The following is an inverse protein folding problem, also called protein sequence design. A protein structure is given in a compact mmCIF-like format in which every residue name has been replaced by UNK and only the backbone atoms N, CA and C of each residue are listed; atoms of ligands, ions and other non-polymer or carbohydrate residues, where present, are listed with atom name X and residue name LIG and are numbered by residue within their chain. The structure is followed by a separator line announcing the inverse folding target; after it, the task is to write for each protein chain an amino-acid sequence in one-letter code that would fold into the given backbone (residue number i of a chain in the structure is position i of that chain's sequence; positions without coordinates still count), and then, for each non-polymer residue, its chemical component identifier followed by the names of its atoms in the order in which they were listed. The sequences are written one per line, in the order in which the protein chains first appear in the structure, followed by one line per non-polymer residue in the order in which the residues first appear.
data_IF_758943844510
#
_entry.id   IF_758943844510
#
_cell.length_a   1.000
_cell.length_b   1.000
_cell.length_c   1.000
_cell.angle_alpha   90.00
_cell.angle_beta   90.00
_cell.angle_gamma   90.00
#
_symmetry.space_group_name_H-M   'P 1'
#
loop_
_entity.id
_entity.type
_entity.pdbx_description
1 polymer ?
#
# COMPACT_ATOMS: atom_id res chain seq x y z
N UNK A 1 10.11 -21.16 -3.30
CA UNK A 1 11.61 -20.86 -2.63
C UNK A 1 12.54 -20.01 -2.91
N UNK A 2 13.42 -19.58 -2.29
CA UNK A 2 14.34 -18.42 -2.38
C UNK A 2 15.45 -18.57 -2.98
N UNK A 3 15.70 -17.85 -4.38
CA UNK A 3 16.96 -18.06 -5.15
C UNK A 3 18.22 -18.18 -4.58
N UNK A 4 18.80 -18.85 -4.53
CA UNK A 4 20.17 -18.65 -3.96
C UNK A 4 21.14 -17.37 -5.17
N UNK A 5 21.77 -16.58 -4.81
CA UNK A 5 22.62 -15.33 -5.45
C UNK A 5 23.78 -15.83 -5.41
N UNK A 6 24.47 -16.00 -6.55
CA UNK A 6 25.83 -16.50 -7.07
C UNK A 6 26.88 -15.03 -7.69
N UNK A 7 27.52 -15.00 -6.64
CA UNK A 7 28.62 -13.63 -6.96
C UNK A 7 29.26 -13.82 -8.69
N UNK A 8 29.08 -15.14 -9.18
CA UNK A 8 29.93 -15.05 -10.29
C UNK A 8 28.80 -15.18 -11.88
N UNK A 9 27.47 -14.62 -11.27
CA UNK A 9 26.49 -14.26 -12.16
C UNK A 9 26.54 -12.82 -12.40
N UNK A 10 26.05 -12.46 -13.60
CA UNK A 10 25.64 -10.78 -14.17
C UNK A 10 24.52 -10.64 -12.42
N UNK A 11 25.17 -9.11 -13.28
CA UNK A 11 24.67 -8.09 -12.17
C UNK A 11 23.06 -7.88 -12.23
N UNK A 12 22.52 -8.10 -13.53
CA UNK A 12 21.14 -7.59 -13.73
C UNK A 12 20.47 -9.43 -13.44
N UNK A 13 21.63 -10.37 -13.65
CA UNK A 13 20.89 -11.91 -13.11
C UNK A 13 20.81 -11.52 -11.79
N UNK A 14 21.33 -11.14 -10.57
CA UNK A 14 21.08 -11.23 -9.33
C UNK A 14 20.46 -9.90 -8.60
N UNK A 15 20.60 -8.77 -9.56
CA UNK A 15 19.65 -7.77 -9.47
C UNK A 15 18.47 -8.94 -9.37
N UNK A 16 17.56 -9.56 -10.68
CA UNK A 16 16.26 -10.05 -10.87
C UNK A 16 16.16 -11.04 -8.97
N UNK A 17 16.72 -12.10 -9.37
CA UNK A 17 17.19 -12.98 -7.88
C UNK A 17 17.06 -11.92 -6.61
N UNK A 18 17.65 -11.01 -6.22
CA UNK A 18 17.33 -9.81 -5.04
C UNK A 18 15.90 -9.66 -5.38
N UNK A 19 15.15 -8.92 -6.38
CA UNK A 19 13.97 -8.35 -6.51
C UNK A 19 12.44 -9.96 -5.81
N UNK A 20 12.66 -10.76 -6.71
CA UNK A 20 12.10 -12.21 -6.60
C UNK A 20 12.30 -12.63 -5.11
N UNK A 21 13.52 -12.61 -4.52
CA UNK A 21 13.75 -13.36 -3.28
C UNK A 21 12.84 -12.23 -1.82
N UNK A 22 12.44 -10.74 -2.66
CA UNK A 22 12.16 -10.04 -1.45
C UNK A 22 10.60 -10.06 -1.85
N UNK A 23 10.12 -10.20 -3.02
CA UNK A 23 8.96 -10.65 -3.53
C UNK A 23 8.17 -11.89 -2.48
N UNK A 24 9.00 -12.92 -2.76
CA UNK A 24 8.48 -14.28 -2.03
C UNK A 24 8.86 -13.71 -0.44
N UNK A 25 9.33 -13.19 0.11
CA UNK A 25 9.61 -12.84 1.61
C UNK A 25 8.13 -12.30 1.80
N UNK A 26 7.94 -11.15 1.12
CA UNK A 26 6.89 -10.27 1.18
C UNK A 26 5.39 -11.26 1.27
N UNK A 27 5.07 -11.79 0.32
CA UNK A 27 4.34 -12.54 -0.05
C UNK A 27 3.91 -14.14 0.95
N UNK A 28 4.99 -14.45 1.28
CA UNK A 28 5.50 -15.27 2.55
C UNK A 28 5.06 -14.89 4.09
N UNK A 29 4.75 -13.74 4.24
CA UNK A 29 4.83 -12.83 5.55
C UNK A 29 2.81 -12.61 4.85
N UNK A 30 2.75 -12.50 4.23
CA UNK A 30 1.69 -11.98 4.05
C UNK A 30 0.30 -12.97 3.72
N UNK A 31 0.75 -14.07 3.32
CA UNK A 31 0.55 -15.71 3.51
C UNK A 31 0.44 -16.31 5.21
N UNK A 32 0.94 -15.79 5.77
CA UNK A 32 1.23 -16.07 7.35
C UNK A 32 0.12 -15.87 8.13
N UNK A 33 -0.48 -14.21 7.51
CA UNK A 33 -1.96 -14.24 8.31
C UNK A 33 -2.58 -14.83 8.10
N UNK A 34 -2.85 -15.81 6.81
CA UNK A 34 -3.85 -16.51 7.62
C UNK A 34 -3.86 -17.77 8.55
N UNK A 35 -2.54 -17.92 9.10
CA UNK A 35 -2.77 -18.72 10.78
C UNK A 35 -3.72 -17.92 11.89
N UNK A 36 -3.46 -16.80 11.74
CA UNK A 36 -4.88 -15.99 12.69
C UNK A 36 -6.18 -16.33 12.40
N UNK A 37 -6.66 -16.64 11.24
CA UNK A 37 -7.94 -16.99 10.58
C UNK A 37 -8.97 -18.23 10.83
N UNK A 38 -8.25 -18.68 11.79
CA UNK A 38 -8.68 -20.42 12.50
C UNK A 38 -9.53 -20.01 13.10
N UNK A 39 -10.03 -19.19 14.00
CA UNK A 39 -11.17 -19.28 14.95
C UNK A 39 -12.30 -17.57 13.70
N UNK A 40 -12.15 -17.23 12.98
CA UNK A 40 -13.30 -16.83 11.63
C UNK A 40 -13.83 -18.34 10.99
N UNK A 41 -15.05 -17.42 10.94
CA UNK A 41 -16.42 -18.37 10.42
C UNK A 41 -16.54 -18.24 8.80
N UNK A 42 -16.70 -19.30 8.13
CA UNK A 42 -16.99 -18.63 6.93
C UNK A 42 -18.15 -17.44 6.22
N UNK A 43 -18.72 -17.06 6.47
CA UNK A 43 -19.42 -15.79 6.53
C UNK A 43 -18.52 -14.30 7.28
N UNK A 44 -17.87 -14.48 7.83
CA UNK A 44 -17.03 -13.69 8.77
C UNK A 44 -16.44 -12.86 7.48
N UNK A 45 -15.91 -11.44 7.38
CA UNK A 45 -16.00 -10.57 6.70
C UNK A 45 -14.26 -10.60 7.08
N UNK A 46 -13.37 -10.69 6.51
CA UNK A 46 -11.59 -10.72 6.35
C UNK A 46 -11.40 -9.36 5.51
N UNK A 47 -10.33 -8.31 6.33
CA UNK A 47 -9.99 -7.54 5.79
C UNK A 47 -8.66 -7.58 5.84
N UNK A 48 -7.58 -7.40 4.68
CA UNK A 48 -6.17 -7.91 4.69
C UNK A 48 -6.01 -6.11 4.41
N UNK A 49 -5.12 -5.52 5.32
CA UNK A 49 -4.04 -4.28 5.03
C UNK A 49 -2.93 -4.36 5.31
N UNK A 50 -1.97 -3.43 4.73
CA UNK A 50 -0.61 -3.18 5.55
C UNK A 50 -1.10 -2.53 6.27
N UNK A 51 0.25 -1.98 7.20
CA UNK A 51 0.39 -1.72 8.65
C UNK A 51 0.25 -0.14 8.82
N UNK A 52 0.27 0.56 7.87
CA UNK A 52 0.21 2.11 7.23
C UNK A 52 -1.46 2.00 6.79
N UNK A 53 -2.02 0.93 5.70
CA UNK A 53 -3.21 1.87 5.68
C UNK A 53 -4.52 1.09 7.18
N UNK A 54 -5.12 2.11 6.72
CA UNK A 54 -6.49 2.47 7.74
C UNK A 54 -7.67 2.79 7.10
N UNK A 55 -8.45 1.60 6.79
CA UNK A 55 -10.19 1.38 6.52
C UNK A 55 -10.76 2.29 7.33
N UNK A 56 -11.32 3.04 6.15
CA UNK A 56 -12.97 4.18 6.80
C UNK A 56 -13.87 3.33 7.13
N UNK A 57 -13.97 2.89 8.36
CA UNK A 57 -15.63 1.64 8.49
C UNK A 57 -16.79 2.50 9.07
N UNK A 58 -16.40 3.83 9.17
CA UNK A 58 -17.60 4.13 9.76
C UNK A 58 -18.44 4.83 8.47
N UNK A 59 -19.83 4.86 9.06
CA UNK A 59 -21.08 4.97 8.05
C UNK A 59 -21.19 3.62 7.01
N UNK A 60 -20.53 2.65 7.04
CA UNK A 60 -20.47 1.46 6.34
C UNK A 60 -21.33 0.10 6.58
N UNK A 61 -22.51 -0.02 6.46
CA UNK A 61 -22.98 -1.13 6.37
C UNK A 61 -22.51 -2.53 5.66
N UNK A 62 -21.40 -3.16 6.11
CA UNK A 62 -20.57 -4.28 5.79
C UNK A 62 -21.19 -5.04 5.46
N UNK A 63 -22.80 -5.31 5.97
CA UNK A 63 -23.43 -6.90 6.20
C UNK A 63 -24.22 -6.60 5.18
N UNK A 64 -24.97 -5.48 4.47
CA UNK A 64 -25.74 -5.42 3.50
C UNK A 64 -25.02 -5.19 1.81
N UNK A 65 -23.45 -5.23 1.80
CA UNK A 65 -22.00 -5.01 0.72
C UNK A 65 -23.04 -6.63 0.09
N UNK A 66 -23.18 -6.88 -0.93
CA UNK A 66 -23.39 -8.24 -1.18
C UNK A 66 -21.94 -8.88 -2.39
N UNK A 67 -21.41 -7.55 -2.74
CA UNK A 67 -20.47 -7.79 -3.77
C UNK A 67 -19.27 -8.65 -3.26
N UNK A 68 -18.80 -9.91 -3.96
CA UNK A 68 -17.44 -10.93 -2.98
C UNK A 68 -16.35 -10.19 -2.97
N UNK A 69 -15.88 -9.19 -3.29
CA UNK A 69 -15.15 -8.00 -3.55
C UNK A 69 -14.99 -6.99 -3.18
N UNK A 70 -14.54 -6.30 -1.74
CA UNK A 70 -14.53 -5.35 -1.09
C UNK A 70 -12.73 -4.53 -1.39
N UNK A 71 -12.88 -3.00 -2.01
CA UNK A 71 -11.85 -2.60 -2.37
C UNK A 71 -12.10 -1.02 -1.37
N UNK A 72 -10.84 -0.79 -0.49
CA UNK A 72 -10.77 0.49 -0.21
C UNK A 72 -10.05 1.80 -0.51
N UNK A 73 -10.63 2.38 -1.61
CA UNK A 73 -9.61 3.64 -2.21
C UNK A 73 -9.28 4.67 -1.35
N UNK A 74 -8.51 4.70 -0.44
CA UNK A 74 -8.15 5.67 0.79
C UNK A 74 -6.77 7.02 -0.12
N UNK A 75 -6.38 7.68 0.63
CA UNK A 75 -6.41 8.92 0.68
C UNK A 75 -5.25 8.78 1.05
N UNK A 76 -3.85 9.69 0.56
CA UNK A 76 -2.52 9.14 0.71
C UNK A 76 -1.72 10.16 1.45
N UNK A 77 -1.14 9.73 1.98
CA UNK A 77 -0.40 10.54 2.95
C UNK A 77 1.16 10.11 3.08
N UNK A 78 1.52 11.54 3.33
CA UNK A 78 3.65 11.30 3.63
C UNK A 78 3.99 12.21 4.36
N UNK A 79 4.77 11.59 5.49
CA UNK A 79 5.85 11.89 6.75
C UNK A 79 4.86 12.64 7.54
N UNK A 80 3.78 13.13 7.50
CA UNK A 80 2.42 13.57 8.79
C UNK A 80 1.68 13.41 8.33
N UNK A 81 0.62 13.37 9.50
CA UNK A 81 -0.59 12.31 9.20
C UNK A 81 -1.87 13.39 8.69
N UNK A 82 -1.44 14.48 8.44
CA UNK A 82 -2.29 15.73 7.29
C UNK A 82 -1.64 16.57 5.92
N UNK A 83 -0.55 15.68 5.39
CA UNK A 83 0.31 15.70 4.51
C UNK A 83 -0.17 15.21 3.00
N UNK A 84 -1.48 15.47 2.85
CA UNK A 84 -1.93 14.85 1.49
C UNK A 84 -1.67 15.12 0.11
N UNK A 85 -1.68 13.79 -0.45
CA UNK A 85 -1.29 13.66 -1.65
C UNK A 85 -2.50 13.81 -2.59
N UNK A 86 -3.02 14.28 -3.07
CA UNK A 86 -4.37 14.49 -3.84
C UNK A 86 -4.68 13.83 -4.87
N UNK A 87 -3.64 13.59 -5.74
CA UNK A 87 -3.32 13.22 -7.50
C UNK A 87 -3.40 11.71 -7.06
N UNK A 88 -3.35 11.11 -6.12
CA UNK A 88 -3.67 9.67 -6.61
C UNK A 88 -4.19 9.20 -4.96
N UNK A 89 -5.30 8.02 -5.26
CA UNK A 89 -5.80 7.39 -4.01
C UNK A 89 -5.22 6.22 -4.16
N UNK A 90 -4.77 5.58 -3.13
CA UNK A 90 -4.53 4.53 -3.40
C UNK A 90 -5.67 3.17 -2.86
N UNK A 91 -5.59 2.23 -3.28
CA UNK A 91 -6.49 1.01 -3.54
C UNK A 91 -5.55 -0.27 -2.52
N UNK A 92 -5.55 0.42 -0.98
CA UNK A 92 -5.02 -0.43 0.11
C UNK A 92 -5.68 -1.42 0.82
N UNK A 93 -6.52 -1.19 1.51
CA UNK A 93 -7.33 -2.18 2.61
C UNK A 93 -8.08 -3.49 1.04
N UNK A 94 -8.48 -4.74 1.49
CA UNK A 94 -9.10 -4.94 0.79
C UNK A 94 -9.83 -6.17 1.66
N UNK A 95 -11.15 -6.67 1.03
CA UNK A 95 -12.19 -7.57 1.71
C UNK A 95 -12.69 -8.54 1.17
N UNK A 96 -12.90 -9.46 1.65
CA UNK A 96 -13.96 -10.33 1.02
C UNK A 96 -14.44 -11.56 2.39
N UNK A 97 -15.70 -12.40 2.52
CA UNK A 97 -15.79 -13.39 3.08
C UNK A 97 -15.06 -14.57 3.27
N UNK A 98 -14.45 -15.05 4.45
CA UNK A 98 -13.63 -15.98 4.82
C UNK A 98 -13.52 -17.49 3.47
N UNK A 99 -14.93 -17.69 3.42
CA UNK A 99 -14.89 -18.88 2.40
C UNK A 99 -14.64 -18.68 0.64
N UNK A 100 -14.55 -17.20 0.92
CA UNK A 100 -14.15 -16.63 -0.21
C UNK A 100 -12.70 -16.05 -0.69
N UNK A 101 -11.90 -16.26 0.68
CA UNK A 101 -10.67 -15.94 0.97
C UNK A 101 -9.64 -16.91 0.11
N UNK A 102 -9.00 -17.01 -0.93
CA UNK A 102 -7.51 -18.25 -1.28
C UNK A 102 -6.80 -17.95 -0.55
N UNK A 103 -6.48 -16.98 -0.41
CA UNK A 103 -5.27 -16.48 0.77
C UNK A 103 -4.82 -15.34 0.80
N UNK A 104 -4.44 -14.51 2.10
CA UNK A 104 -4.10 -13.09 1.98
C UNK A 104 -3.53 -12.42 1.01
N UNK A 105 -2.66 -12.90 0.31
CA UNK A 105 -1.43 -12.35 -0.77
C UNK A 105 -2.72 -12.69 -2.48
N UNK A 106 -3.62 -13.41 -2.31
CA UNK A 106 -4.57 -13.34 -3.69
C UNK A 106 -5.30 -12.16 -3.40
N UNK A 107 -5.89 -11.96 -2.35
CA UNK A 107 -7.18 -10.90 -2.33
C UNK A 107 -6.02 -9.23 -2.64
N UNK A 108 -4.86 -9.11 -2.14
CA UNK A 108 -4.05 -8.07 -2.78
C UNK A 108 -3.95 -8.03 -3.73
N UNK A 109 -3.66 -9.14 -4.73
CA UNK A 109 -3.39 -9.19 -6.10
C UNK A 109 -4.35 -8.61 -7.10
N UNK A 110 -5.45 -8.92 -6.57
CA UNK A 110 -7.02 -8.39 -7.30
C UNK A 110 -6.73 -6.99 -7.78
N UNK A 111 -7.24 -7.00 -8.92
CA UNK A 111 -6.67 -5.90 -9.64
C UNK A 111 -7.98 -4.97 -9.60
N UNK A 112 -7.92 -3.53 -8.73
CA UNK A 112 -8.61 -2.81 -8.68
C UNK A 112 -9.67 -1.77 -9.66
N UNK A 113 -9.93 -2.70 -10.65
CA UNK A 113 -10.00 -2.20 -12.18
C UNK A 113 -11.89 -3.03 -12.03
N UNK A 114 -13.15 -1.89 -12.72
CA UNK A 114 -14.26 -2.73 -13.57
C UNK A 114 -13.98 -3.33 -14.19
N UNK A 115 -14.25 -4.18 -14.55
CA UNK A 115 -13.92 -5.27 -15.88
C UNK A 115 -15.58 -5.40 -16.56
N UNK A 116 -16.19 -4.51 -18.05
CA UNK A 116 -17.33 -4.93 -18.31
C UNK A 116 -17.73 -6.65 -18.31
N UNK A 117 -18.92 -6.82 -18.54
CA UNK A 117 -19.07 -8.56 -18.09
C UNK A 117 -19.11 -9.17 -19.41
N UNK A 118 -18.94 -8.53 -20.91
CA UNK A 118 -18.54 -8.54 -21.95
C UNK A 118 -17.28 -9.41 -22.17
N UNK A 119 -16.22 -9.00 -21.23
CA UNK A 119 -14.45 -10.00 -20.93
C UNK A 119 -15.09 -11.51 -20.50
N UNK A 120 -14.58 -11.93 -21.69
CA UNK A 120 -14.31 -13.40 -21.45
C UNK A 120 -13.19 -13.54 -20.46
N UNK A 121 -12.15 -13.31 -20.52
CA UNK A 121 -10.80 -13.00 -20.02
C UNK A 121 -11.45 -12.98 -18.41
N UNK A 122 -12.58 -12.24 -17.66
CA UNK A 122 -12.27 -12.31 -16.40
C UNK A 122 -12.90 -13.42 -15.72
N UNK A 123 -13.89 -14.29 -16.47
CA UNK A 123 -14.12 -15.76 -16.01
C UNK A 123 -13.03 -16.51 -15.59
N UNK A 124 -12.08 -16.63 -16.26
CA UNK A 124 -10.87 -17.51 -16.30
C UNK A 124 -9.73 -16.86 -15.48
N UNK A 125 -10.04 -16.03 -15.19
CA UNK A 125 -8.47 -14.79 -14.38
C UNK A 125 -8.85 -15.00 -12.68
N UNK A 126 -7.86 -15.07 -12.20
CA UNK A 126 -8.06 -15.08 -10.65
C UNK A 126 -7.83 -14.01 -10.16
N UNK A 127 -7.75 -12.80 -10.55
CA UNK A 127 -6.93 -11.57 -10.58
C UNK A 127 -8.09 -10.76 -11.00
N UNK A 128 -8.83 -10.60 -11.70
CA UNK A 128 -9.98 -9.83 -12.76
C UNK A 128 -11.12 -9.87 -11.88
N UNK A 129 -12.09 -9.47 -11.24
CA UNK A 129 -13.29 -10.12 -10.61
C UNK A 129 -14.46 -8.80 -11.42
N UNK A 130 -15.73 -9.04 -11.97
CA UNK A 130 -16.63 -8.15 -11.85
C UNK A 130 -17.23 -7.93 -10.80
N UNK A 131 -16.89 -8.97 -9.81
CA UNK A 131 -18.13 -8.24 -8.63
C UNK A 131 -17.01 -8.27 -7.51
N UNK A 132 -16.57 -6.75 -7.78
CA UNK A 132 -16.39 -6.01 -6.88
C UNK A 132 -16.78 -4.31 -6.19
N UNK A 133 -17.18 -4.11 -5.21
CA UNK A 133 -17.64 -2.85 -4.39
C UNK A 133 -16.14 -2.51 -4.13
N UNK A 134 -16.23 -0.89 -4.92
CA UNK A 134 -15.42 0.22 -4.36
C UNK A 134 -15.65 0.90 -3.67
N UNK A 135 -15.32 1.68 -2.37
CA UNK A 135 -15.91 2.53 -1.33
C UNK A 135 -14.67 3.36 -1.50
N UNK A 136 -15.09 4.75 -2.13
CA UNK A 136 -14.46 5.65 -2.58
C UNK A 136 -13.69 6.48 -1.78
N UNK A 137 -14.13 6.75 -0.61
CA UNK A 137 -14.14 7.21 0.74
C UNK A 137 -13.62 6.56 1.89
N UNK A 138 -12.57 5.53 1.07
CA UNK A 138 -12.22 4.22 2.11
C UNK A 138 -11.24 4.06 3.39
N UNK A 139 -10.49 5.16 3.30
CA UNK A 139 -9.79 5.71 4.49
C UNK A 139 -8.23 6.15 4.47
N UNK A 140 -7.32 6.29 5.06
CA UNK A 140 -6.18 6.16 4.99
C UNK A 140 -4.85 5.63 4.43
N UNK A 141 -4.10 6.13 3.89
CA UNK A 141 -2.88 5.39 3.79
C UNK A 141 -1.86 6.06 3.76
N UNK A 142 -0.94 5.87 5.17
CA UNK A 142 0.58 6.80 5.55
C UNK A 142 1.87 6.16 5.46
N UNK A 143 1.94 6.52 4.51
CA UNK A 143 3.70 6.46 3.95
C UNK A 143 4.88 7.29 4.43
N UNK A 144 5.50 6.38 4.86
CA UNK A 144 6.97 7.44 5.59
C UNK A 144 6.52 8.63 6.74
N UNK A 145 5.77 7.95 7.67
CA UNK A 145 5.27 8.86 8.63
C UNK A 145 6.22 8.16 9.41
N UNK A 146 7.91 9.02 9.28
CA UNK A 146 9.07 8.45 9.87
C UNK A 146 9.99 9.62 9.59
N UNK A 147 11.01 9.94 10.30
CA UNK A 147 12.27 10.58 10.37
C UNK A 147 12.90 10.56 9.14
N UNK A 148 13.72 11.52 8.64
CA UNK A 148 14.52 11.54 7.01
C UNK A 148 15.39 10.40 7.21
N UNK A 149 16.27 9.84 8.39
CA UNK A 149 16.99 9.23 8.26
C UNK A 149 16.19 7.32 8.69
N UNK A 150 15.18 7.50 8.82
CA UNK A 150 14.68 6.28 9.17
C UNK A 150 14.02 6.08 7.35
N UNK A 151 13.48 6.79 6.97
CA UNK A 151 12.95 7.19 5.54
C UNK A 151 14.47 6.53 4.64
N UNK A 152 15.58 7.17 4.76
CA UNK A 152 17.06 6.61 4.30
C UNK A 152 16.72 4.93 4.54
N UNK A 153 17.29 4.65 5.26
CA UNK A 153 17.33 3.21 6.06
C UNK A 153 16.08 2.54 5.20
N UNK A 154 14.91 3.01 5.28
CA UNK A 154 13.91 2.06 4.87
C UNK A 154 14.29 2.02 3.32
N UNK A 155 14.56 2.73 2.53
CA UNK A 155 15.02 2.94 1.18
C UNK A 155 15.85 1.88 0.53
N UNK A 156 16.30 1.63 1.57
CA UNK A 156 17.95 0.75 1.62
C UNK A 156 17.49 -0.13 1.68
N UNK A 157 16.44 -0.94 2.61
CA UNK A 157 16.13 -2.36 2.91
C UNK A 157 14.87 -2.70 2.09
N UNK A 158 13.97 -1.86 1.14
CA UNK A 158 12.46 -2.66 1.05
C UNK A 158 12.43 -2.98 -0.41
N UNK A 159 11.83 -3.58 -0.90
CA UNK A 159 11.89 -4.42 -2.21
C UNK A 159 12.38 -3.86 -3.40
N UNK A 160 12.02 -2.49 -3.03
CA UNK A 160 12.57 -1.58 -4.39
C UNK A 160 13.54 -1.03 -4.40
N UNK A 161 14.60 -1.21 -3.19
CA UNK A 161 15.55 -0.71 -2.87
C UNK A 161 16.29 -0.29 -4.06
N UNK A 162 16.63 -1.55 -5.23
CA UNK A 162 17.23 -1.38 -6.44
C UNK A 162 17.38 0.20 -7.23
N UNK A 163 15.49 1.02 -7.31
CA UNK A 163 15.65 1.93 -7.82
C UNK A 163 16.33 3.40 -7.31
N UNK A 164 16.10 2.95 -5.83
CA UNK A 164 17.22 3.80 -4.70
C UNK A 164 18.55 3.60 -5.00
N UNK A 165 18.91 2.45 -5.35
CA UNK A 165 20.66 2.32 -5.39
C UNK A 165 21.39 3.19 -6.41
N UNK A 166 20.76 3.13 -7.68
CA UNK A 166 20.54 3.66 -8.69
C UNK A 166 20.67 5.58 -8.72
N UNK A 167 20.31 6.05 -7.59
CA UNK A 167 20.13 7.54 -7.10
C UNK A 167 19.88 7.93 -6.02
N UNK A 168 20.75 7.08 -5.06
CA UNK A 168 20.69 7.10 -3.38
C UNK A 168 20.41 8.74 -3.31
N UNK A 169 19.25 8.58 -2.14
CA UNK A 169 19.36 9.98 -1.72
C UNK A 169 19.90 9.80 0.59
N UNK A 170 20.52 11.34 0.10
CA UNK A 170 21.16 11.23 1.99
C UNK A 170 20.05 11.58 2.94
N UNK A 171 19.94 11.53 3.87
CA UNK A 171 18.93 11.74 5.00
C UNK A 171 18.55 13.47 4.93
N UNK A 172 19.74 14.46 4.25
CA UNK A 172 19.51 16.19 4.16
C UNK A 172 18.62 16.02 3.01
N UNK A 173 18.87 15.45 1.75
CA UNK A 173 18.19 15.67 0.70
C UNK A 173 16.72 15.28 1.10
N UNK A 174 16.40 14.03 1.70
CA UNK A 174 15.07 13.83 2.18
C UNK A 174 14.66 14.79 2.87
N UNK A 175 15.20 15.48 3.83
CA UNK A 175 15.16 16.41 4.62
C UNK A 175 14.49 17.59 3.58
N UNK A 176 15.00 18.11 3.05
CA UNK A 176 15.13 18.98 2.20
C UNK A 176 13.43 18.58 1.41
N UNK A 177 13.32 17.73 0.94
CA UNK A 177 11.92 16.64 0.12
C UNK A 177 10.74 17.14 1.06
N UNK A 178 11.04 16.58 2.17
CA UNK A 178 9.60 16.87 3.64
C UNK A 178 9.62 17.87 3.77
N UNK A 179 10.88 18.83 3.60
CA UNK A 179 11.02 20.57 4.26
C UNK A 179 9.75 21.42 3.05
N UNK A 180 10.12 20.66 1.77
CA UNK A 180 9.73 20.91 0.56
C UNK A 180 8.33 20.91 0.31
N UNK A 181 7.90 20.11 1.37
CA UNK A 181 6.37 19.13 0.93
C UNK A 181 5.92 18.43 -0.17
N UNK A 182 6.82 17.89 -0.78
CA UNK A 182 6.88 17.15 -1.44
C UNK A 182 6.79 15.41 -1.88
N UNK A 183 5.95 14.78 -2.36
CA UNK A 183 6.39 13.47 -1.83
C UNK A 183 7.70 12.78 -2.57
N UNK A 184 8.15 11.79 -2.22
CA UNK A 184 9.59 11.24 -2.69
C UNK A 184 9.02 9.94 -3.69
N UNK A 185 8.27 9.96 -3.48
CA UNK A 185 7.29 8.64 -4.90
C UNK A 185 6.36 9.63 -5.82
N UNK A 186 6.78 9.84 -7.49
CA UNK A 186 5.92 10.26 -8.09
C UNK A 186 4.92 8.71 -8.20
N UNK A 187 4.06 8.43 -8.25
CA UNK A 187 2.84 7.54 -8.49
C UNK A 187 2.56 7.16 -10.26
N UNK A 188 2.86 9.01 -10.90
CA UNK A 188 2.14 9.24 -12.15
C UNK A 188 3.10 8.76 -12.96
N UNK A 189 4.12 8.89 -12.54
CA UNK A 189 5.59 8.99 -13.84
C UNK A 189 5.79 7.21 -14.17
N UNK A 190 6.15 7.11 -16.06
CA UNK A 190 5.97 5.92 -16.10
C UNK A 190 7.08 5.40 -15.64
N UNK A 191 6.93 3.87 -15.30
CA UNK A 191 8.08 3.11 -14.64
C UNK A 191 9.68 3.27 -15.47
N UNK A 192 9.66 3.49 -16.35
CA UNK A 192 10.71 3.39 -17.06
C UNK A 192 11.70 4.99 -16.64
N UNK A 193 11.24 5.99 -15.62
CA UNK A 193 11.82 6.92 -15.35
C UNK A 193 11.80 6.59 -13.81
N UNK A 194 13.01 7.01 -13.41
CA UNK A 194 13.52 7.17 -11.69
C UNK A 194 12.52 8.09 -11.65
N UNK A 195 11.42 8.11 -10.25
CA UNK A 195 10.05 8.48 -9.35
C UNK A 195 10.67 8.83 -8.19
N UNK A 196 12.17 8.67 -7.72
CA UNK A 196 12.47 9.30 -6.60
C UNK A 196 13.00 10.48 -6.64
N UNK A 197 12.68 11.31 -5.44
CA UNK A 197 12.87 12.89 -5.25
C UNK A 197 11.93 13.92 -6.39
N UNK A 198 11.21 13.68 -7.13
CA UNK A 198 10.64 14.66 -8.33
C UNK A 198 9.19 14.71 -7.95
N UNK A 199 8.01 13.98 -6.76
CA UNK A 199 6.98 14.06 -6.62
C UNK A 199 6.46 15.02 -6.62
N UNK A 200 4.76 15.10 -6.56
CA UNK A 200 3.89 16.38 -6.61
C UNK A 200 3.99 17.17 -5.16
N UNK A 201 3.52 18.19 -5.42
CA UNK A 201 3.36 18.87 -3.86
C UNK A 201 2.39 18.22 -3.15
N UNK A 202 2.62 18.09 -1.87
CA UNK A 202 1.80 17.84 -0.34
C UNK A 202 0.94 18.94 -0.44
N UNK A 203 -0.57 18.43 0.00
CA UNK A 203 -1.31 19.74 0.44
C UNK A 203 -1.78 19.72 2.42
N UNK A 204 -1.82 20.81 2.71
CA UNK A 204 -2.72 20.34 4.31
C UNK A 204 -3.82 19.73 4.23
N UNK A 205 -4.07 18.83 4.89
CA UNK A 205 -5.58 17.94 5.14
C UNK A 205 -6.09 18.02 6.46
N UNK A 206 -7.71 18.62 6.59
CA UNK A 206 -8.36 19.23 7.65
C UNK A 206 -8.21 17.85 8.74
N UNK A 207 -7.71 18.72 10.00
CA UNK A 207 -7.51 17.05 10.93
C UNK A 207 -8.57 16.74 11.09
N UNK A 208 -10.21 17.32 11.16
CA UNK A 208 -11.45 16.46 11.70
C UNK A 208 -11.79 15.26 10.63
N UNK A 209 -10.90 15.45 9.57
CA UNK A 209 -11.07 14.02 8.24
C UNK A 209 -10.12 13.19 8.36
N UNK A 210 -9.28 13.23 9.67
CA UNK A 210 -8.73 12.17 10.06
C UNK A 210 -9.10 10.67 11.05
N UNK A 211 -8.65 9.64 11.12
CA UNK A 211 -9.20 9.03 11.95
C UNK A 211 -9.40 9.54 13.55
N UNK A 212 -10.30 9.48 13.98
CA UNK A 212 -10.86 9.63 15.40
C UNK A 212 -9.65 9.68 16.49
N UNK A 213 -8.95 8.76 16.20
CA UNK A 213 -7.72 8.84 17.30
C UNK A 213 -6.89 9.44 17.18
N UNK A 214 -6.36 9.86 15.94
CA UNK A 214 -5.51 10.88 15.62
C UNK A 214 -6.51 12.16 16.45
N UNK A 215 -7.36 12.37 15.61
CA UNK A 215 -8.23 13.97 16.20
C UNK A 215 -7.87 13.96 17.67
N UNK A 216 -8.16 12.93 18.31
CA UNK A 216 -8.91 12.84 19.91
C UNK A 216 -7.09 13.21 20.56
N UNK A 217 -6.13 12.78 19.95
CA UNK A 217 -4.76 12.31 20.54
C UNK A 217 -3.57 13.17 19.97
N UNK A 218 -3.94 14.59 19.30
CA UNK A 218 -3.34 15.36 18.22
C UNK A 218 -1.99 15.89 19.10
N UNK A 219 -2.16 16.02 20.34
CA UNK A 219 -0.43 16.40 21.49
C UNK A 219 0.34 15.32 21.21
N UNK A 220 -0.28 14.38 21.62
CA UNK A 220 0.70 12.84 21.41
C UNK A 220 1.93 12.92 20.37
N UNK A 221 1.02 13.28 19.12
CA UNK A 221 1.61 13.13 17.30
C UNK A 221 1.93 14.49 16.83
N UNK A 222 1.79 15.74 17.53
CA UNK A 222 2.14 16.76 17.17
C UNK A 222 3.10 17.37 16.67
N UNK A 223 4.67 16.25 16.67
CA UNK A 223 5.78 16.34 15.87
C UNK A 223 5.62 15.68 14.44
N UNK A 224 4.07 15.10 14.62
CA UNK A 224 3.70 14.37 12.87
C UNK A 224 2.19 14.91 12.61
N UNK A 225 2.35 16.15 12.32
CA UNK A 225 1.17 16.97 12.25
C UNK A 225 1.53 18.17 11.71
N UNK A 226 1.29 18.62 10.58
CA UNK A 226 1.89 19.74 9.76
C UNK A 226 1.06 21.29 10.14
#
# INVERSE_FOLDING_TARGET
QIESINPADDEAINSGKYILNAAYRENGQRNFIQKGLDLAKDNDLILISDVDEIPNLNNLDLAKIKQKIIMFKQDMFYYKFNLHFEDFKWTGTKACKKKDLINPQWLRNIKDHKYSILRLDTFFSKKKYIDIKIIEDGGWHFSNIKTAKEIEYKLKSYLHHREFDLEPLSANQIEEIINNKQAIYDLKLDKRINKIGVGSKLKKFELKKLPIYIQENKNKYNEWID
#
